data_IF_472281624632
#
_entry.id   IF_472281624632
#
_cell.length_a   1.000
_cell.length_b   1.000
_cell.length_c   1.000
_cell.angle_alpha   90.00
_cell.angle_beta   90.00
_cell.angle_gamma   90.00
#
_symmetry.space_group_name_H-M   'P 1'
#
loop_
_entity.id
_entity.type
_entity.pdbx_description
1 polymer ?
#
# COMPACT_ATOMS: atom_id res chain seq x y z
N UNK A 1 45.34 -20.48 15.21
CA UNK A 1 44.65 -19.87 13.36
C UNK A 1 43.22 -20.27 13.89
N UNK A 2 42.40 -19.21 14.03
CA UNK A 2 41.04 -19.17 13.85
C UNK A 2 40.44 -18.66 12.51
N UNK A 3 40.01 -19.46 11.88
CA UNK A 3 39.62 -19.05 10.52
C UNK A 3 38.00 -18.30 11.00
N UNK A 4 38.19 -17.16 10.67
CA UNK A 4 36.51 -15.91 10.98
C UNK A 4 35.86 -16.25 9.83
N UNK A 5 35.15 -17.46 9.62
CA UNK A 5 33.99 -17.64 8.61
C UNK A 5 32.94 -16.49 8.31
N UNK A 6 33.37 -15.07 7.91
CA UNK A 6 32.30 -13.99 7.77
C UNK A 6 32.04 -14.91 6.16
N UNK A 7 30.96 -15.34 7.27
CA UNK A 7 29.77 -15.52 6.36
C UNK A 7 29.17 -14.07 6.00
N UNK A 8 29.46 -13.64 4.51
CA UNK A 8 28.76 -12.67 3.62
C UNK A 8 27.43 -13.09 3.36
N UNK A 9 26.59 -12.32 3.80
CA UNK A 9 25.34 -12.73 3.67
C UNK A 9 25.02 -11.66 2.32
N UNK A 10 25.26 -13.15 1.03
CA UNK A 10 24.60 -12.20 -0.39
C UNK A 10 23.09 -11.78 -0.08
N UNK A 11 23.42 -10.28 -0.42
CA UNK A 11 22.07 -9.80 -0.50
C UNK A 11 21.36 -10.23 -1.52
N UNK A 12 20.59 -11.14 -1.50
CA UNK A 12 19.46 -11.69 -2.33
C UNK A 12 19.05 -10.58 -3.01
N UNK A 13 19.36 -10.31 -4.13
CA UNK A 13 18.83 -9.09 -5.40
C UNK A 13 17.26 -9.35 -5.53
N UNK A 14 16.73 -8.00 -5.36
CA UNK A 14 15.28 -8.28 -5.59
C UNK A 14 14.85 -8.53 -6.89
N UNK A 15 13.95 -9.22 -6.90
CA UNK A 15 12.98 -9.55 -8.90
C UNK A 15 13.04 -7.96 -9.33
N UNK A 16 13.71 -7.64 -10.42
CA UNK A 16 13.24 -6.06 -11.02
C UNK A 16 12.00 -5.77 -11.30
N UNK A 17 11.01 -6.78 -11.66
CA UNK A 17 9.95 -6.79 -11.99
C UNK A 17 8.61 -6.43 -10.44
N UNK A 18 9.08 -6.76 -9.81
CA UNK A 18 8.76 -5.82 -8.29
C UNK A 18 9.41 -4.41 -8.18
N UNK A 19 10.45 -4.32 -8.51
CA UNK A 19 10.63 -3.10 -8.72
C UNK A 19 10.39 -2.34 -9.85
N UNK A 20 9.74 -2.42 -11.01
CA UNK A 20 9.18 -2.15 -12.18
C UNK A 20 7.77 -1.91 -11.97
N UNK A 21 7.06 -3.10 -11.60
CA UNK A 21 5.64 -2.44 -11.04
C UNK A 21 5.41 -1.15 -9.95
N UNK A 22 5.91 -1.30 -9.41
CA UNK A 22 5.81 -0.07 -8.04
C UNK A 22 6.41 0.98 -8.64
N UNK A 23 7.38 1.17 -9.29
CA UNK A 23 7.91 2.54 -10.16
C UNK A 23 6.68 2.93 -10.77
N UNK A 24 6.43 1.88 -11.92
CA UNK A 24 5.14 2.11 -13.01
C UNK A 24 3.80 2.60 -12.20
N UNK A 25 3.14 1.97 -10.68
CA UNK A 25 2.06 2.68 -10.08
C UNK A 25 2.10 3.84 -9.96
N UNK A 26 3.76 3.98 -9.22
CA UNK A 26 3.79 5.71 -8.56
C UNK A 26 3.93 6.89 -10.04
N UNK A 27 4.28 6.46 -11.01
CA UNK A 27 4.21 7.45 -12.09
C UNK A 27 2.84 7.51 -12.47
N UNK A 28 2.22 6.53 -12.81
CA UNK A 28 0.88 6.27 -13.65
C UNK A 28 -0.32 6.51 -12.43
N UNK A 29 -0.17 6.87 -10.87
CA UNK A 29 -0.53 6.75 -10.04
C UNK A 29 -1.77 5.88 -9.95
N UNK A 30 -1.47 4.67 -10.27
CA UNK A 30 -1.90 3.19 -10.39
C UNK A 30 -1.82 2.32 -9.04
N UNK A 31 -2.46 1.79 -7.96
CA UNK A 31 -2.29 1.09 -7.15
C UNK A 31 -1.62 -0.19 -7.37
N UNK A 32 -0.70 -1.00 -6.56
CA UNK A 32 -0.04 -2.15 -7.30
C UNK A 32 -0.12 -3.31 -6.26
N UNK A 33 -0.66 -4.18 -6.73
CA UNK A 33 -1.07 -5.61 -5.94
C UNK A 33 -0.13 -6.68 -5.49
N UNK A 34 0.88 -6.38 -4.67
CA UNK A 34 1.19 -7.78 -4.65
C UNK A 34 0.78 -9.30 -3.85
N UNK A 35 1.05 -10.24 -4.05
CA UNK A 35 0.15 -11.53 -3.27
C UNK A 35 1.52 -12.33 -2.74
N UNK A 36 1.79 -12.40 -2.05
CA UNK A 36 3.05 -12.92 -1.20
C UNK A 36 2.76 -14.35 -0.59
N UNK A 37 3.20 -15.62 -1.46
CA UNK A 37 2.77 -16.80 -1.06
C UNK A 37 3.73 -17.86 -0.17
N UNK A 38 3.38 -18.08 1.29
CA UNK A 38 4.36 -19.37 1.66
C UNK A 38 4.34 -17.93 3.37
N UNK A 39 5.12 -18.93 4.62
CA UNK A 39 4.61 -18.68 6.06
C UNK A 39 5.45 -17.01 6.20
N UNK A 40 6.81 -16.88 5.73
CA UNK A 40 7.39 -15.63 5.69
C UNK A 40 7.51 -14.53 5.27
N UNK A 41 5.70 -14.80 4.29
CA UNK A 41 6.43 -13.85 3.61
C UNK A 41 5.90 -12.14 4.29
N UNK A 42 5.48 -12.29 5.65
CA UNK A 42 5.37 -10.94 6.80
C UNK A 42 6.61 -10.16 6.52
N UNK A 43 8.07 -11.20 6.46
CA UNK A 43 9.02 -10.54 6.75
C UNK A 43 10.16 -9.79 5.72
N UNK A 44 8.57 -9.77 4.35
CA UNK A 44 9.40 -9.08 3.03
C UNK A 44 8.16 -7.86 3.26
N UNK A 45 7.52 -7.56 4.18
CA UNK A 45 7.13 -6.18 4.22
C UNK A 45 7.94 -5.00 4.36
N UNK A 46 8.62 -5.26 5.53
CA UNK A 46 9.64 -4.09 5.63
C UNK A 46 10.65 -3.83 4.01
N UNK A 47 11.07 -4.63 3.60
CA UNK A 47 12.03 -4.56 2.33
C UNK A 47 10.94 -3.74 0.85
N UNK A 48 9.48 -3.99 1.12
CA UNK A 48 8.13 -3.55 0.32
C UNK A 48 8.30 -1.93 0.60
N UNK A 49 7.85 -1.78 1.74
CA UNK A 49 7.97 -0.61 2.54
C UNK A 49 9.54 0.40 2.10
N UNK A 50 10.37 0.11 2.25
CA UNK A 50 11.62 0.50 2.00
C UNK A 50 11.72 0.72 0.62
N UNK A 51 11.08 0.07 -0.17
CA UNK A 51 11.15 0.30 -2.28
C UNK A 51 10.48 1.42 -2.03
N UNK A 52 9.33 0.99 -1.69
CA UNK A 52 8.10 1.86 -1.96
C UNK A 52 8.87 3.71 -1.54
N UNK A 53 9.02 3.75 0.10
CA UNK A 53 9.98 5.23 0.26
C UNK A 53 10.70 5.45 -0.92
N UNK A 54 11.59 4.67 -1.32
CA UNK A 54 12.70 5.10 -2.51
C UNK A 54 12.06 5.23 -3.84
N UNK A 55 10.52 4.81 -4.00
CA UNK A 55 10.22 5.06 -5.53
C UNK A 55 9.42 5.88 -5.62
N UNK A 56 8.86 6.76 -4.30
CA UNK A 56 7.71 7.90 -3.89
C UNK A 56 8.22 8.96 -3.82
N UNK A 57 8.68 9.92 -4.03
CA UNK A 57 9.01 11.11 -3.50
C UNK A 57 8.91 11.77 -2.36
N UNK A 58 7.50 11.52 -2.03
CA UNK A 58 6.70 11.70 -1.18
C UNK A 58 6.97 11.55 0.64
N UNK A 59 6.66 11.79 1.73
CA UNK A 59 6.60 11.54 2.78
C UNK A 59 6.56 10.05 3.12
N UNK A 60 7.20 9.34 4.15
CA UNK A 60 7.05 7.98 4.21
C UNK A 60 5.42 7.73 4.20
N UNK A 61 5.71 6.67 3.43
CA UNK A 61 3.58 6.03 3.49
C UNK A 61 3.00 5.75 4.78
N UNK A 62 2.12 6.11 5.26
CA UNK A 62 1.31 5.57 6.37
C UNK A 62 0.62 3.68 5.98
N UNK A 63 0.80 3.38 6.72
CA UNK A 63 0.80 1.19 6.95
C UNK A 63 -0.95 1.54 7.23
N UNK A 64 -1.66 0.76 6.35
CA UNK A 64 -2.65 -0.11 7.40
C UNK A 64 -2.79 -1.83 7.41
N UNK A 65 -2.44 -1.88 8.42
CA UNK A 65 -2.01 -3.37 8.27
C UNK A 65 -3.50 -3.83 9.47
N UNK A 66 -4.21 -4.88 8.38
CA UNK A 66 -5.28 -5.78 8.81
C UNK A 66 -5.32 -6.95 8.91
N UNK A 67 -5.59 -7.42 10.09
CA UNK A 67 -5.99 -8.67 10.27
C UNK A 67 -6.74 -9.12 11.39
N UNK A 68 -6.87 -10.84 11.88
CA UNK A 68 -8.00 -11.45 12.00
C UNK A 68 -7.61 -11.91 13.66
N UNK A 69 -6.58 -12.33 13.63
CA UNK A 69 -6.23 -13.11 14.94
C UNK A 69 -4.73 -12.11 15.52
N UNK A 70 -4.36 -12.91 16.43
CA UNK A 70 -2.71 -12.27 16.79
C UNK A 70 -1.97 -11.63 16.15
N UNK A 71 -1.27 -10.62 15.93
CA UNK A 71 0.32 -10.33 15.06
C UNK A 71 1.24 -11.30 15.40
N UNK A 72 0.82 -11.93 16.04
CA UNK A 72 2.27 -12.74 16.48
C UNK A 72 3.47 -12.68 17.13
N UNK A 73 3.10 -11.29 17.64
CA UNK A 73 4.29 -10.87 18.43
C UNK A 73 4.84 -11.41 19.88
N UNK A 74 6.25 -11.81 20.24
CA UNK A 74 6.23 -12.38 21.16
C UNK A 74 6.02 -10.90 22.02
N UNK A 75 5.81 -11.09 23.70
CA UNK A 75 5.36 -10.11 24.78
C UNK A 75 7.04 -9.44 24.88
N UNK A 76 8.04 -10.23 24.55
CA UNK A 76 9.31 -9.14 24.34
C UNK A 76 9.45 -8.68 23.35
N UNK A 77 8.83 -9.03 22.32
CA UNK A 77 9.39 -8.11 21.18
C UNK A 77 8.27 -6.55 21.09
N UNK A 78 7.00 -6.86 21.71
CA UNK A 78 6.19 -5.66 22.09
C UNK A 78 6.68 -4.71 22.51
N UNK A 79 7.50 -5.20 24.27
CA UNK A 79 7.91 -4.19 25.50
C UNK A 79 9.03 -3.71 24.39
N UNK A 80 9.81 -4.61 23.65
CA UNK A 80 11.18 -3.76 22.67
C UNK A 80 10.37 -2.64 22.09
N UNK A 81 9.13 -2.59 20.78
CA UNK A 81 9.02 -1.64 20.28
C UNK A 81 8.16 -0.66 20.84
N UNK A 82 7.90 -0.47 21.88
CA UNK A 82 7.08 -0.07 23.11
C UNK A 82 7.82 0.99 23.66
N UNK A 83 9.20 0.57 23.77
CA UNK A 83 10.49 0.98 24.65
C UNK A 83 11.07 1.89 23.65
N UNK A 84 11.45 1.44 22.00
CA UNK A 84 12.07 2.41 21.28
C UNK A 84 11.31 3.47 20.73
N UNK A 85 9.95 3.36 20.43
CA UNK A 85 8.51 4.73 20.11
C UNK A 85 9.12 5.50 20.93
N UNK A 86 9.07 5.01 22.51
CA UNK A 86 9.02 6.17 23.64
C UNK A 86 10.04 6.97 23.70
N UNK A 87 11.71 5.95 23.39
CA UNK A 87 12.77 6.60 23.51
C UNK A 87 13.12 8.06 22.02
N UNK A 88 12.26 7.62 21.04
CA UNK A 88 12.03 7.80 19.84
C UNK A 88 11.38 9.27 19.81
N UNK A 89 10.19 9.48 20.53
CA UNK A 89 9.30 10.71 21.28
C UNK A 89 9.72 11.62 22.15
N UNK A 90 11.05 11.03 23.19
CA UNK A 90 11.48 12.06 23.66
C UNK A 90 12.98 12.27 23.02
N UNK A 91 13.59 12.26 21.85
CA UNK A 91 14.59 12.88 21.16
C UNK A 91 15.88 12.25 21.50
N UNK A 92 15.76 10.82 22.47
CA UNK A 92 16.51 10.04 22.88
C UNK A 92 17.64 9.34 21.82
N UNK A 93 16.88 9.11 20.39
CA UNK A 93 17.05 8.50 19.55
C UNK A 93 18.40 9.06 18.77
N UNK A 94 18.98 10.54 18.63
CA UNK A 94 19.79 10.69 17.54
C UNK A 94 21.16 10.18 18.02
N UNK A 95 21.26 9.56 19.06
CA UNK A 95 22.38 8.26 19.28
C UNK A 95 22.18 7.06 19.79
N UNK A 96 20.86 6.51 19.33
CA UNK A 96 20.97 5.14 19.26
C UNK A 96 21.96 4.33 18.32
N UNK A 97 22.72 4.46 18.39
CA UNK A 97 23.86 3.37 17.53
C UNK A 97 22.58 1.76 17.15
N UNK A 98 22.18 2.16 15.91
CA UNK A 98 20.80 1.00 15.56
C UNK A 98 21.87 -0.32 16.28
N UNK A 99 21.28 -1.13 17.37
CA UNK A 99 21.36 -2.40 17.90
C UNK A 99 21.68 -3.43 16.72
N UNK A 100 22.90 -3.99 16.62
CA UNK A 100 23.59 -4.48 15.37
C UNK A 100 22.50 -6.25 15.60
N UNK A 101 22.04 -6.49 16.45
CA UNK A 101 20.71 -7.09 17.09
C UNK A 101 19.41 -7.04 16.54
N UNK A 102 19.06 -6.04 15.77
CA UNK A 102 17.79 -5.44 15.55
C UNK A 102 17.41 -6.46 14.28
N UNK A 103 16.42 -6.39 14.40
CA UNK A 103 15.91 -7.61 13.09
C UNK A 103 15.06 -6.39 12.09
N UNK A 104 15.21 -6.04 10.62
CA UNK A 104 14.23 -5.58 9.67
C UNK A 104 13.19 -5.27 10.31
N UNK A 105 12.40 -6.07 10.60
CA UNK A 105 10.98 -5.90 11.02
C UNK A 105 10.57 -5.23 12.21
N UNK A 106 11.72 -4.92 13.26
CA UNK A 106 11.67 -4.52 14.22
C UNK A 106 12.03 -2.64 14.04
N UNK A 107 13.20 -2.92 13.40
CA UNK A 107 13.08 -1.04 12.56
C UNK A 107 12.00 -0.77 11.93
N UNK A 108 11.34 -1.39 10.92
CA UNK A 108 10.31 -1.23 10.29
C UNK A 108 9.25 -0.48 11.49
N UNK A 109 8.94 -1.72 12.55
CA UNK A 109 7.90 -1.55 13.85
C UNK A 109 8.25 -0.24 13.95
N UNK A 110 8.96 0.17 14.52
CA UNK A 110 9.22 1.56 15.13
C UNK A 110 9.73 2.20 14.35
N UNK A 111 10.31 2.64 12.95
CA UNK A 111 10.00 3.93 12.07
C UNK A 111 8.62 4.39 11.55
N UNK A 112 7.92 3.32 11.25
CA UNK A 112 6.69 3.32 10.49
C UNK A 112 5.55 4.03 11.27
N UNK A 113 4.99 5.00 10.21
CA UNK A 113 3.69 4.79 11.05
C UNK A 113 2.44 3.50 10.43
N UNK A 114 2.24 2.81 11.83
CA UNK A 114 1.27 1.57 11.24
C UNK A 114 -0.11 1.87 12.04
N UNK A 115 -0.90 1.63 11.08
CA UNK A 115 -2.44 1.46 11.91
C UNK A 115 -3.07 0.67 11.84
N UNK A 116 -3.06 -0.58 13.01
CA UNK A 116 -3.28 -1.51 13.41
C UNK A 116 -5.04 -1.77 13.54
N UNK A 117 -5.93 -2.39 12.35
CA UNK A 117 -6.89 -2.62 11.97
C UNK A 117 -7.60 -4.44 12.32
N UNK A 118 -8.43 -4.37 13.09
CA UNK A 118 -9.08 -5.94 13.36
C UNK A 118 -10.17 -5.87 12.11
N UNK A 119 -10.40 -6.90 11.24
CA UNK A 119 -11.07 -7.31 9.95
C UNK A 119 -12.54 -6.87 10.18
N UNK A 120 -13.14 -7.09 11.65
CA UNK A 120 -14.46 -6.60 12.09
C UNK A 120 -14.78 -5.02 12.46
N UNK A 121 -13.27 -4.34 12.42
CA UNK A 121 -13.25 -3.02 12.73
C UNK A 121 -13.25 -1.93 11.59
N UNK A 122 -12.70 -2.65 10.38
CA UNK A 122 -12.32 -2.23 9.05
C UNK A 122 -13.74 -1.16 8.45
N UNK A 123 -14.72 -0.60 9.33
CA UNK A 123 -16.06 0.12 8.89
C UNK A 123 -14.71 1.56 9.43
N UNK A 124 -14.23 1.57 10.26
CA UNK A 124 -13.58 3.01 10.94
C UNK A 124 -12.75 3.50 9.99
N UNK A 125 -11.93 2.68 8.90
CA UNK A 125 -10.96 3.23 8.35
C UNK A 125 -11.21 3.82 7.00
N UNK A 126 -12.81 3.70 6.84
CA UNK A 126 -13.39 4.23 5.91
C UNK A 126 -12.83 5.88 5.63
N UNK A 127 -12.77 6.25 4.65
CA UNK A 127 -12.51 7.65 4.73
C UNK A 127 -11.08 8.23 4.77
N UNK A 128 -10.22 6.95 5.43
CA UNK A 128 -8.65 7.91 5.05
C UNK A 128 -7.88 7.17 4.11
N UNK A 129 -6.71 7.76 4.08
CA UNK A 129 -5.91 7.50 3.35
C UNK A 129 -4.44 6.93 3.67
N UNK A 130 -4.05 5.61 2.93
CA UNK A 130 -2.96 5.29 3.53
C UNK A 130 -1.97 4.60 2.23
N UNK A 131 -0.62 4.93 2.30
CA UNK A 131 0.42 4.40 0.92
C UNK A 131 0.57 3.09 1.13
N UNK A 132 0.39 2.50 2.20
CA UNK A 132 0.74 1.09 2.02
C UNK A 132 -0.61 0.08 3.04
N UNK A 133 -0.94 -0.71 2.42
CA UNK A 133 -1.93 -1.63 2.98
C UNK A 133 -1.17 -3.27 2.81
N UNK A 134 -1.41 -4.10 3.85
CA UNK A 134 -1.37 -5.55 4.08
C UNK A 134 -2.09 -5.75 5.23
N UNK A 135 -3.03 -7.18 4.13
CA UNK A 135 -3.96 -7.57 4.44
C UNK A 135 -3.04 -9.20 4.70
N UNK A 136 -3.25 -9.59 6.26
CA UNK A 136 -2.82 -10.96 6.98
C UNK A 136 -3.96 -11.62 6.84
N UNK A 137 -4.08 -12.91 7.32
CA UNK A 137 -5.17 -13.63 7.58
C UNK A 137 -6.23 -14.35 6.17
N UNK A 138 -5.60 -14.47 5.62
CA UNK A 138 -6.55 -14.42 4.18
C UNK A 138 -7.79 -15.33 4.45
N UNK A 139 -7.94 -16.48 4.80
CA UNK A 139 -9.18 -16.98 5.45
C UNK A 139 -10.31 -16.48 5.92
N UNK A 140 -9.76 -14.94 6.46
CA UNK A 140 -10.82 -14.39 7.07
C UNK A 140 -11.55 -13.02 6.19
N UNK A 141 -10.68 -12.89 5.00
CA UNK A 141 -10.88 -11.81 3.60
C UNK A 141 -12.37 -12.30 2.97
N UNK A 142 -13.14 -10.92 3.50
CA UNK A 142 -14.67 -11.38 2.24
C UNK A 142 -14.56 -9.68 1.85
N UNK A 143 -15.46 -10.07 0.20
CA UNK A 143 -15.49 -8.89 -0.30
C UNK A 143 -15.47 -7.34 -0.31
N UNK A 144 -16.56 -7.43 1.02
CA UNK A 144 -16.97 -5.76 1.39
C UNK A 144 -15.51 -5.91 2.36
N UNK A 145 -14.51 -6.54 2.61
CA UNK A 145 -13.00 -5.86 3.83
C UNK A 145 -12.32 -5.66 2.86
N UNK A 146 -12.45 -6.19 1.43
CA UNK A 146 -11.30 -6.12 0.63
C UNK A 146 -12.01 -4.41 -0.20
N UNK A 147 -12.83 -4.23 -0.69
CA UNK A 147 -13.66 -2.93 -1.18
C UNK A 147 -13.04 -1.80 0.07
N UNK A 148 -13.32 -1.95 1.47
CA UNK A 148 -13.15 -1.06 2.68
C UNK A 148 -11.77 -0.59 2.97
N UNK A 149 -11.18 -1.62 2.53
CA UNK A 149 -9.76 -1.70 2.95
C UNK A 149 -8.81 -1.54 1.51
N UNK A 150 -8.69 -2.01 0.59
CA UNK A 150 -8.20 -1.27 -0.95
C UNK A 150 -8.45 -0.29 -1.41
N UNK A 151 -9.40 0.34 -1.07
CA UNK A 151 -10.23 1.85 -1.47
C UNK A 151 -9.43 3.05 -0.73
N UNK A 152 -8.96 2.83 0.41
CA UNK A 152 -8.27 3.91 1.54
C UNK A 152 -6.83 4.03 0.73
N UNK A 153 -6.45 3.04 0.14
CA UNK A 153 -5.23 3.14 -0.37
C UNK A 153 -5.33 4.20 -1.56
N UNK A 154 -3.96 5.17 -1.40
CA UNK A 154 -3.84 6.11 -2.62
C UNK A 154 -3.28 6.09 -3.76
N UNK A 155 -3.18 6.66 -4.83
CA UNK A 155 -2.81 6.09 -6.32
C UNK A 155 -1.52 6.03 -5.76
N UNK A 156 -0.35 5.02 -7.11
CA UNK A 156 0.76 4.81 -6.66
C UNK A 156 1.31 3.90 -5.51
N UNK A 157 0.18 3.56 -4.24
CA UNK A 157 0.39 2.87 -3.04
C UNK A 157 0.32 1.45 -3.24
N UNK A 158 0.97 0.99 -2.41
CA UNK A 158 0.68 -0.51 -2.17
C UNK A 158 0.02 -1.67 -1.55
N UNK A 159 -0.71 -2.24 -2.12
CA UNK A 159 -1.42 -3.46 -1.39
C UNK A 159 -0.78 -4.72 -1.56
N UNK A 160 -0.47 -5.25 -0.13
CA UNK A 160 0.12 -6.56 0.12
C UNK A 160 -1.35 -7.64 0.86
N UNK A 161 -1.22 -9.04 0.09
CA UNK A 161 -2.09 -9.72 0.68
C UNK A 161 -0.94 -11.07 1.15
N UNK A 162 -1.07 -11.41 2.01
CA UNK A 162 -0.05 -12.72 2.45
C UNK A 162 -0.72 -14.08 2.74
N UNK A 163 -0.50 -15.00 1.94
CA UNK A 163 -1.05 -15.76 2.06
C UNK A 163 -0.10 -17.02 2.83
N UNK A 164 -0.44 -17.33 4.05
CA UNK A 164 0.06 -18.14 5.35
C UNK A 164 -0.07 -19.33 4.39
N UNK A 165 0.13 -20.36 5.14
CA UNK A 165 -0.20 -22.30 4.97
C UNK A 165 -0.41 -22.56 3.45
N UNK A 166 -0.26 -21.88 2.30
CA UNK A 166 -0.94 -21.86 1.00
C UNK A 166 0.43 -22.46 0.00
N UNK A 167 1.02 -23.07 0.23
CA UNK A 167 2.28 -23.62 -1.18
C UNK A 167 1.85 -23.68 -2.55
N UNK A 168 0.76 -23.73 -3.16
CA UNK A 168 0.16 -23.41 -4.12
C UNK A 168 -1.40 -22.53 -4.47
N UNK A 169 -1.15 -22.47 -5.70
CA UNK A 169 -2.57 -21.83 -6.22
C UNK A 169 -3.81 -22.80 -5.72
N UNK A 170 -3.68 -24.16 -6.28
CA UNK A 170 -4.39 -25.41 -5.69
C UNK A 170 -5.04 -25.23 -4.19
N UNK A 171 -4.37 -25.04 -3.57
CA UNK A 171 -4.33 -25.29 -2.24
C UNK A 171 -5.36 -23.35 -1.68
N UNK A 172 -4.92 -22.92 -2.40
CA UNK A 172 -5.82 -21.25 -2.36
C UNK A 172 -7.29 -21.41 -2.58
N UNK A 173 -7.73 -22.43 -3.81
CA UNK A 173 -9.12 -22.35 -4.34
C UNK A 173 -9.63 -23.80 -3.20
N UNK A 174 -8.93 -24.98 -3.01
CA UNK A 174 -9.40 -25.34 -1.73
C UNK A 174 -9.48 -24.71 -0.15
N UNK A 175 -9.05 -23.55 0.11
CA UNK A 175 -9.30 -23.10 1.21
C UNK A 175 -10.60 -23.16 1.60
N UNK A 176 -10.79 -23.62 2.51
CA UNK A 176 -12.07 -23.06 3.37
C UNK A 176 -11.95 -21.77 4.17
N UNK A 177 -13.15 -20.23 3.55
CA UNK A 177 -12.88 -19.23 4.37
C UNK A 177 -14.00 -19.14 5.85
N UNK A 178 -13.70 -18.55 6.23
CA UNK A 178 -14.56 -18.57 7.79
C UNK A 178 -15.79 -17.94 7.63
N UNK A 179 -16.46 -17.08 6.31
CA UNK A 179 -17.84 -17.09 5.65
C UNK A 179 -18.24 -18.44 5.78
N UNK A 180 -17.51 -19.27 5.31
CA UNK A 180 -18.37 -20.79 4.72
C UNK A 180 -18.89 -21.28 6.19
N UNK A 181 -17.97 -21.13 7.30
CA UNK A 181 -18.45 -21.57 8.58
C UNK A 181 -19.50 -20.88 8.56
N UNK A 182 -19.47 -19.86 9.28
CA UNK A 182 -20.62 -18.54 9.69
C UNK A 182 -21.72 -18.76 8.88
N UNK A 183 -22.37 -18.78 7.90
CA UNK A 183 -23.40 -19.23 7.27
C UNK A 183 -23.55 -20.64 6.85
N UNK A 184 -23.09 -21.52 7.12
CA UNK A 184 -23.45 -22.82 6.71
C UNK A 184 -25.05 -23.12 7.43
N UNK A 185 -25.87 -23.70 6.62
CA UNK A 185 -27.20 -24.67 7.01
C UNK A 185 -27.12 -25.76 6.90
N UNK A 186 -28.05 -26.35 7.32
CA UNK A 186 -28.19 -27.84 7.40
C UNK A 186 -28.50 -28.79 5.91
N UNK A 187 -29.26 -27.57 5.16
CA UNK A 187 -29.64 -27.43 3.91
C UNK A 187 -28.53 -27.35 2.63
N UNK A 188 -27.98 -26.91 3.21
CA UNK A 188 -26.32 -26.54 2.67
C UNK A 188 -25.11 -26.64 2.64
N UNK A 189 -24.97 -28.35 3.07
CA UNK A 189 -24.11 -28.89 3.62
C UNK A 189 -22.41 -28.31 2.57
N UNK A 190 -22.91 -28.28 1.00
CA UNK A 190 -21.68 -28.14 -0.02
C UNK A 190 -21.32 -26.48 0.43
N UNK A 191 -20.05 -25.71 0.57
CA UNK A 191 -20.53 -24.70 0.37
C UNK A 191 -19.16 -24.41 -1.06
N UNK A 192 -19.57 -23.80 -1.98
CA UNK A 192 -18.70 -23.53 -3.18
C UNK A 192 -18.22 -22.30 -2.90
N UNK A 193 -16.36 -22.24 -3.08
CA UNK A 193 -15.63 -21.21 -2.74
C UNK A 193 -15.88 -20.51 -3.78
N UNK A 194 -17.07 -19.67 -4.33
CA UNK A 194 -16.42 -18.90 -5.53
C UNK A 194 -15.93 -17.52 -5.21
N UNK A 195 -15.43 -17.06 -3.93
CA UNK A 195 -14.63 -15.73 -3.60
C UNK A 195 -13.04 -15.90 -4.28
N UNK A 196 -12.72 -17.16 -3.72
CA UNK A 196 -11.62 -17.87 -3.87
C UNK A 196 -10.98 -18.23 -5.45
N UNK A 197 -11.85 -18.87 -6.01
CA UNK A 197 -11.91 -18.67 -7.73
C UNK A 197 -11.64 -17.34 -8.60
N UNK A 198 -12.63 -16.25 -7.45
CA UNK A 198 -12.79 -15.40 -8.82
C UNK A 198 -11.65 -14.69 -8.44
N UNK A 199 -10.58 -14.54 -6.87
CA UNK A 199 -9.72 -14.49 -6.61
C UNK A 199 -8.57 -14.49 -7.25
N UNK A 200 -8.23 -15.83 -7.73
CA UNK A 200 -7.27 -16.73 -8.58
C UNK A 200 -7.40 -16.10 -9.93
N UNK A 201 -8.43 -15.82 -10.65
CA UNK A 201 -9.01 -15.39 -11.40
C UNK A 201 -8.60 -14.25 -12.22
N UNK A 202 -8.62 -13.27 -11.00
CA UNK A 202 -8.47 -11.85 -10.94
C UNK A 202 -7.15 -11.26 -10.82
N UNK A 203 -6.47 -12.17 -9.88
CA UNK A 203 -5.02 -12.28 -10.26
C UNK A 203 -4.09 -12.37 -11.66
N UNK A 204 -4.60 -13.66 -12.04
CA UNK A 204 -4.47 -13.62 -13.21
C UNK A 204 -4.34 -12.52 -14.58
N UNK A 205 -5.67 -12.04 -14.96
CA UNK A 205 -5.77 -11.23 -15.59
C UNK A 205 -5.76 -9.64 -14.97
N UNK A 206 -5.20 -9.34 -13.61
CA UNK A 206 -4.96 -7.98 -12.97
C UNK A 206 -3.39 -7.52 -13.85
N UNK A 207 -3.09 -6.37 -14.50
CA UNK A 207 -2.35 -6.18 -15.00
C UNK A 207 -0.63 -5.53 -14.25
N UNK A 208 -1.85 -5.13 -12.89
CA UNK A 208 -1.19 -4.54 -11.68
C UNK A 208 -1.04 -5.68 -10.65
N UNK A 209 -0.48 -6.38 -11.02
CA UNK A 209 -0.63 -7.84 -9.91
C UNK A 209 0.47 -8.89 -9.93
N UNK A 210 1.45 -8.64 -9.04
CA UNK A 210 2.24 -9.94 -8.93
C UNK A 210 2.39 -10.60 -8.20
N UNK A 211 2.43 -12.07 -8.52
CA UNK A 211 2.06 -13.01 -7.36
C UNK A 211 4.00 -13.65 -7.02
N UNK A 212 4.13 -13.79 -5.67
CA UNK A 212 5.67 -13.72 -5.47
C UNK A 212 5.10 -14.87 -4.50
N UNK A 213 6.42 -15.28 -4.55
CA UNK A 213 6.82 -16.39 -2.74
C UNK A 213 7.38 -15.57 -2.03
N UNK A 214 7.84 -16.17 -0.44
CA UNK A 214 8.05 -15.42 0.37
C UNK A 214 10.07 -15.15 -0.08
N UNK A 215 10.08 -15.38 -0.82
CA UNK A 215 11.49 -15.00 -1.36
C UNK A 215 11.59 -13.58 -2.08
N UNK A 216 10.28 -13.13 -2.34
CA UNK A 216 9.64 -12.44 -3.39
C UNK A 216 10.17 -12.63 -5.10
N UNK A 217 10.29 -13.72 -5.48
CA UNK A 217 10.07 -14.80 -6.64
C UNK A 217 9.09 -14.72 -6.96
N UNK A 218 9.13 -14.13 -8.63
CA UNK A 218 7.79 -13.54 -9.35
C UNK A 218 6.81 -15.06 -9.82
N UNK A 219 5.91 -15.18 -9.54
CA UNK A 219 5.00 -17.14 -10.03
C UNK A 219 4.64 -16.56 -10.98
N UNK A 220 4.37 -17.66 -11.92
CA UNK A 220 4.10 -17.91 -13.62
C UNK A 220 2.63 -17.84 -13.55
N UNK A 221 1.53 -17.53 -12.45
CA UNK A 221 0.61 -16.72 -12.87
C UNK A 221 0.00 -15.48 -13.03
N UNK A 222 1.33 -14.45 -12.81
CA UNK A 222 1.23 -13.05 -13.29
C UNK A 222 1.78 -12.75 -14.62
N UNK A 223 0.98 -13.97 -15.22
CA UNK A 223 1.13 -13.35 -16.72
C UNK A 223 0.66 -12.31 -17.60
N UNK A 224 0.08 -12.00 -17.08
CA UNK A 224 -0.63 -10.74 -18.09
C UNK A 224 0.20 -9.46 -17.25
N UNK A 225 0.48 -9.07 -16.19
CA UNK A 225 1.41 -8.54 -15.69
C UNK A 225 2.75 -8.26 -16.26
N UNK A 226 3.72 -9.42 -16.12
CA UNK A 226 5.21 -9.90 -16.90
C UNK A 226 4.88 -9.17 -18.81
N UNK A 227 3.76 -9.88 -18.87
CA UNK A 227 3.93 -8.91 -20.47
C UNK A 227 3.87 -7.61 -20.37
N UNK A 228 2.85 -6.92 -19.87
CA UNK A 228 2.99 -5.44 -19.52
C UNK A 228 4.11 -5.46 -18.88
N UNK A 229 4.45 -5.45 -18.46
CA UNK A 229 6.15 -4.85 -17.98
C UNK A 229 6.89 -5.48 -19.10
N UNK A 230 7.05 -6.50 -19.58
CA UNK A 230 7.58 -6.56 -20.57
C UNK A 230 7.09 -5.52 -22.11
N UNK A 231 6.30 -5.57 -22.23
CA UNK A 231 5.77 -4.53 -23.35
C UNK A 231 6.26 -3.30 -23.22
N UNK A 232 5.72 -2.66 -21.94
CA UNK A 232 5.88 -1.38 -22.01
C UNK A 232 7.64 -1.17 -21.65
N UNK A 233 8.41 -0.84 -22.52
CA UNK A 233 9.87 -0.94 -22.31
C UNK A 233 10.23 0.43 -21.24
N UNK A 234 10.91 -0.66 -20.26
CA UNK A 234 11.16 0.53 -19.12
C UNK A 234 11.89 1.77 -19.06
N UNK A 235 12.56 2.30 -20.34
CA UNK A 235 12.69 3.37 -20.75
C UNK A 235 11.61 4.37 -21.08
N UNK A 236 10.42 4.42 -21.65
CA UNK A 236 9.50 5.27 -21.95
C UNK A 236 8.97 6.28 -21.20
N UNK A 237 8.98 5.71 -19.88
CA UNK A 237 8.05 5.83 -18.49
C UNK A 237 8.66 6.71 -17.35
N UNK A 238 9.90 6.52 -17.33
CA UNK A 238 11.38 6.76 -16.50
C UNK A 238 11.90 7.53 -16.83
N UNK A 239 12.12 8.98 -17.21
CA UNK A 239 13.31 9.46 -17.15
C UNK A 239 14.28 9.91 -15.93
N UNK A 240 15.17 9.11 -16.08
CA UNK A 240 16.33 9.07 -14.40
C UNK A 240 17.02 10.43 -14.74
N UNK A 241 16.44 11.13 -13.75
CA UNK A 241 17.32 12.56 -13.18
C UNK A 241 18.45 11.99 -13.27
N UNK A 242 19.58 13.18 -13.26
CA UNK A 242 21.30 12.86 -13.42
C UNK A 242 21.05 12.61 -11.61
N UNK A 243 20.64 12.48 -10.78
CA UNK A 243 20.58 12.24 -9.48
C UNK A 243 20.42 10.85 -9.52
N UNK A 244 19.66 9.56 -10.27
CA UNK A 244 18.48 9.13 -9.99
C UNK A 244 17.34 9.19 -9.44
N UNK A 245 16.76 10.07 -9.32
CA UNK A 245 15.46 10.06 -8.67
C UNK A 245 14.68 9.98 -9.76
N UNK A 246 13.36 9.60 -9.49
CA UNK A 246 12.37 9.15 -10.59
C UNK A 246 11.46 10.51 -10.92
N UNK A 247 11.91 10.70 -11.74
CA UNK A 247 10.83 11.93 -12.08
C UNK A 247 9.88 11.49 -12.46
N UNK A 248 8.24 11.74 -11.46
CA UNK A 248 6.91 11.66 -12.00
C UNK A 248 6.14 12.52 -12.63
N UNK A 249 6.14 11.77 -14.36
CA UNK A 249 5.21 12.23 -14.80
C UNK A 249 4.06 13.21 -14.23
N UNK A 250 4.31 14.72 -13.93
CA UNK A 250 2.69 14.62 -13.63
C UNK A 250 1.49 14.39 -14.16
N UNK A 251 0.77 14.16 -13.93
CA UNK A 251 -0.82 13.72 -14.73
C UNK A 251 -1.28 15.05 -15.44
N UNK A 252 -2.04 14.99 -16.56
CA UNK A 252 -1.98 16.19 -17.17
C UNK A 252 -3.58 16.93 -16.14
N UNK A 253 -3.90 16.43 -15.11
CA UNK A 253 -5.50 17.06 -14.44
C UNK A 253 -4.14 17.40 -13.04
N UNK A 254 -3.12 16.80 -12.72
CA UNK A 254 -2.26 17.38 -11.84
C UNK A 254 -1.96 18.47 -12.59
N UNK A 255 -1.22 18.68 -13.30
CA UNK A 255 -0.95 19.81 -13.88
C UNK A 255 -1.90 21.08 -14.44
N UNK A 256 -3.12 20.81 -14.76
CA UNK A 256 -3.87 21.62 -14.41
C UNK A 256 -4.50 21.84 -13.10
N UNK A 257 -4.72 21.00 -12.21
CA UNK A 257 -4.78 21.82 -11.00
C UNK A 257 -3.44 22.71 -10.33
N UNK A 258 -2.33 22.09 -10.67
CA UNK A 258 -0.98 23.54 -10.18
C UNK A 258 -1.52 24.64 -10.96
N UNK A 259 -1.36 24.21 -12.33
CA UNK A 259 -1.76 25.77 -12.76
C UNK A 259 -2.94 26.93 -12.11
N UNK A 260 -3.81 25.98 -11.87
CA UNK A 260 -5.25 26.88 -11.23
C UNK A 260 -4.97 27.16 -9.95
N UNK A 261 -4.08 26.43 -8.99
CA UNK A 261 -3.67 27.12 -7.88
C UNK A 261 -3.11 28.34 -7.99
N UNK A 262 -1.76 27.99 -8.76
CA UNK A 262 -0.79 29.60 -9.17
C UNK A 262 -1.83 30.21 -9.76
N UNK A 263 -2.49 29.90 -10.53
CA UNK A 263 -3.48 31.42 -11.24
C UNK A 263 -4.27 32.41 -10.07
N UNK A 264 -5.03 31.47 -9.07
CA UNK A 264 -5.51 31.89 -7.63
C UNK A 264 -5.08 31.94 -6.86
N UNK A 265 -3.78 32.18 -6.40
CA UNK A 265 -3.28 32.22 -4.96
C UNK A 265 -2.95 33.81 -4.49
N UNK A 266 -2.74 34.87 -5.39
CA UNK A 266 -3.16 35.76 -5.32
C UNK A 266 -4.78 36.31 -4.72
N UNK A 267 -5.89 35.44 -4.96
CA UNK A 267 -6.93 35.73 -5.15
C UNK A 267 -7.36 35.64 -3.80
N UNK A 268 -7.96 37.21 -2.81
CA UNK A 268 -8.16 36.73 -1.20
C UNK A 268 -9.32 36.19 -0.78
N UNK A 269 -9.35 34.91 -0.25
CA UNK A 269 -9.87 33.82 0.54
C UNK A 269 -10.59 32.68 -0.57
N UNK A 270 -10.39 33.13 -1.72
CA UNK A 270 -10.08 31.76 -2.74
C UNK A 270 -8.72 31.28 -2.69
N UNK A 271 -8.08 31.47 -3.16
CA UNK A 271 -6.28 30.78 -3.11
C UNK A 271 -6.41 29.73 -2.53
N UNK A 272 -6.22 30.87 -0.68
CA UNK A 272 -6.33 29.50 0.67
C UNK A 272 -7.46 28.55 0.38
N UNK A 273 -8.48 28.74 -0.10
CA UNK A 273 -9.96 27.12 0.07
C UNK A 273 -8.90 26.07 -1.37
N UNK A 274 -8.87 26.95 -2.20
CA UNK A 274 -8.30 26.08 -3.68
C UNK A 274 -7.04 25.18 -2.98
N UNK A 275 -6.43 26.16 -2.40
CA UNK A 275 -4.91 25.34 -1.72
C UNK A 275 -5.03 24.22 -1.07
N UNK A 276 -6.04 23.98 -0.44
CA UNK A 276 -6.80 22.87 0.16
C UNK A 276 -6.86 21.69 -0.71
N UNK A 277 -7.84 21.69 -2.51
CA UNK A 277 -7.77 20.84 -2.82
C UNK A 277 -6.86 19.83 -3.22
N UNK A 278 -7.33 18.49 -2.82
CA UNK A 278 -6.06 17.32 -3.43
C UNK A 278 -6.15 17.23 -4.99
N UNK A 279 -7.33 16.81 -5.48
CA UNK A 279 -7.74 16.97 -6.88
C UNK A 279 -8.13 18.28 -7.95
N UNK A 280 -8.23 18.06 -9.06
CA UNK A 280 -8.49 18.94 -9.85
C UNK A 280 -10.68 19.35 -9.84
N UNK A 281 -11.08 18.01 -9.53
CA UNK A 281 -12.58 17.72 -9.37
C UNK A 281 -12.94 18.92 -7.86
N UNK A 282 -12.03 18.72 -6.86
CA UNK A 282 -12.15 19.23 -5.71
C UNK A 282 -12.34 20.80 -5.93
N UNK A 283 -10.81 21.52 -6.43
CA UNK A 283 -10.87 22.31 -6.89
C UNK A 283 -12.16 23.32 -7.74
N UNK A 284 -12.39 22.71 -8.77
CA UNK A 284 -13.20 22.97 -9.26
C UNK A 284 -14.88 22.83 -8.99
N UNK A 285 -15.17 21.99 -8.00
CA UNK A 285 -16.63 21.99 -7.38
C UNK A 285 -16.34 23.17 -5.94
N UNK A 286 -15.33 23.65 -5.80
CA UNK A 286 -15.31 24.44 -4.64
C UNK A 286 -15.41 25.73 -4.86
N UNK A 287 -14.49 25.98 -6.44
CA UNK A 287 -15.05 27.24 -7.47
C UNK A 287 -16.27 27.87 -7.48
N UNK A 288 -16.99 26.55 -8.21
CA UNK A 288 -18.19 26.93 -8.79
C UNK A 288 -19.31 27.02 -7.39
N UNK A 289 -19.17 26.35 -5.75
CA UNK A 289 -19.60 27.01 -4.93
C UNK A 289 -19.64 28.32 -4.24
N UNK A 290 -18.55 28.74 -4.48
CA UNK A 290 -17.83 30.17 -4.26
C UNK A 290 -18.44 31.15 -4.97
N UNK A 291 -18.63 30.36 -6.48
CA UNK A 291 -19.50 31.48 -7.34
C UNK A 291 -20.68 31.65 -7.22
N UNK A 292 -21.18 30.80 -6.94
CA UNK A 292 -22.66 30.61 -6.66
C UNK A 292 -23.41 31.78 -5.06
N UNK A 293 -22.37 31.23 -4.33
CA UNK A 293 -22.29 32.05 -2.81
C UNK A 293 -22.10 33.46 -2.96
N UNK A 294 -21.40 33.96 -4.00
CA UNK A 294 -21.13 35.55 -4.55
C UNK A 294 -22.18 36.56 -5.22
N UNK A 295 -22.60 35.23 -6.18
CA UNK A 295 -23.96 35.38 -7.03
C UNK A 295 -25.43 35.99 -5.77
N UNK A 296 -25.14 35.12 -4.52
CA UNK A 296 -26.37 35.29 -3.43
C UNK A 296 -26.02 36.28 -3.04
N UNK A 297 -24.94 37.08 -2.33
CA UNK A 297 -24.46 38.26 -1.65
C UNK A 297 -24.99 39.56 -2.59
N UNK A 298 -24.21 39.29 -3.99
CA UNK A 298 -25.14 40.54 -4.71
C UNK A 298 -26.27 40.94 -4.53
N UNK A 299 -26.85 39.44 -5.23
CA UNK A 299 -28.47 39.77 -5.03
C UNK A 299 -29.45 40.44 -3.65
N UNK A 300 -28.53 40.58 -2.92
CA UNK A 300 -29.24 40.61 -1.57
C UNK A 300 -28.81 41.88 -0.71
N UNK A 301 -27.68 42.89 -1.67
CA UNK A 301 -27.31 43.78 -1.30
C UNK A 301 -28.37 44.88 -2.14
N UNK A 302 -29.27 44.56 -3.31
CA UNK A 302 -29.74 45.43 -4.15
C UNK A 302 -31.05 45.32 -3.65
N UNK A 303 -31.95 44.34 -3.16
CA UNK A 303 -33.10 44.79 -2.03
C UNK A 303 -33.12 45.40 -0.90
#
# INVERSE_FOLDING_TARGET
NGQFFLLTMVRKKLDERVRTLLERGVVTGQRSLLVLVGDHGKDQVPNLHQLLVRTSIRTRPKVLWCYKKELGFSTHRKKRIKKLKRDKARGLAKNAQLDPTMDNFELFLSSSDIEWCYYKDTHRVLGSTVGMLVLQDFEALTPNIMARTMETVEGGGLIIVLLRTVTSLKQLYAMTMDVHARYRTEAAAHVVPRFNERFILSLGKSPNCLVCDDELNVLPISKTALKRLNDSGSSELIEKGDGGEVITHVTPQEAELKALKESLEDTPHVGVLVDLAKTLDQAKALLVFLEACSERTSKSTVA
#
